data_IF_304065072710
#
_entry.id   IF_304065072710
#
_cell.length_a   1.000
_cell.length_b   1.000
_cell.length_c   1.000
_cell.angle_alpha   90.00
_cell.angle_beta   90.00
_cell.angle_gamma   90.00
#
_symmetry.space_group_name_H-M   'P 1'
#
loop_
_entity.id
_entity.type
_entity.pdbx_description
1 polymer ?
#
# COMPACT_ATOMS: atom_id res chain seq x y z
N UNK A 1 -7.11 5.34 -4.57
CA UNK A 1 -6.03 4.87 -3.77
C UNK A 1 -5.67 5.58 -2.67
N UNK A 2 -5.42 5.05 -1.58
CA UNK A 2 -5.04 5.54 -0.44
C UNK A 2 -4.06 4.95 0.30
N UNK A 3 -3.25 5.40 0.66
CA UNK A 3 -1.48 4.91 1.58
C UNK A 3 -2.30 5.32 2.72
N UNK A 4 -2.14 4.46 3.78
CA UNK A 4 -2.23 4.50 5.16
C UNK A 4 -0.95 3.11 5.83
N UNK A 5 -0.95 4.20 6.84
CA UNK A 5 -0.21 3.36 8.25
C UNK A 5 -1.05 2.20 9.23
N UNK A 6 -0.95 1.27 9.25
CA UNK A 6 -1.52 0.18 9.76
C UNK A 6 -0.75 -0.43 11.12
N UNK A 7 -1.38 -1.71 11.90
CA UNK A 7 -0.69 -2.48 12.40
C UNK A 7 -1.99 -3.85 11.99
N UNK A 8 -0.97 -4.69 11.85
CA UNK A 8 -1.69 -5.82 11.15
C UNK A 8 -1.39 -6.94 11.52
N UNK A 9 -1.98 -8.00 12.36
CA UNK A 9 -1.49 -9.12 12.75
C UNK A 9 -0.53 -8.45 14.22
N UNK A 10 -0.25 -7.82 14.76
CA UNK A 10 0.92 -7.30 15.58
C UNK A 10 2.26 -6.42 14.99
N UNK A 11 1.86 -6.44 13.63
CA UNK A 11 3.04 -5.61 12.75
C UNK A 11 2.27 -4.29 12.34
N UNK A 12 3.40 -3.66 11.91
CA UNK A 12 3.45 -2.01 11.36
C UNK A 12 3.40 -1.95 9.83
N UNK A 13 2.37 -1.56 9.23
CA UNK A 13 2.68 -2.16 7.31
C UNK A 13 1.95 -0.53 7.20
N UNK A 14 2.54 -0.27 5.69
CA UNK A 14 1.86 0.41 5.20
C UNK A 14 0.67 -0.14 3.68
N UNK A 15 -0.59 0.20 4.00
CA UNK A 15 -1.69 -0.45 3.56
C UNK A 15 -2.04 0.68 2.16
N UNK A 16 -1.71 -0.13 1.23
CA UNK A 16 -2.38 0.51 -0.17
C UNK A 16 -4.06 0.26 -0.08
N UNK A 17 -4.69 1.10 -0.26
CA UNK A 17 -6.45 0.92 -0.74
C UNK A 17 -7.03 1.54 -1.78
N UNK A 18 -8.21 0.93 -1.94
CA UNK A 18 -9.30 1.75 -3.06
C UNK A 18 -8.23 1.15 -4.14
N UNK A 19 -8.05 0.43 -4.47
CA UNK A 19 -7.45 -0.12 -6.13
C UNK A 19 -8.48 -1.25 -6.66
N UNK A 20 -8.70 -1.50 -7.90
CA UNK A 20 -9.49 -2.40 -8.48
C UNK A 20 -8.64 -3.63 -8.68
N UNK A 21 -9.03 -5.15 -9.09
CA UNK A 21 -8.51 -5.83 -9.26
C UNK A 21 -7.74 -5.63 -10.39
N UNK A 22 -8.08 -5.30 -11.73
CA UNK A 22 -7.41 -4.58 -12.71
C UNK A 22 -5.88 -3.72 -12.61
N UNK A 23 -6.09 -3.10 -11.34
CA UNK A 23 -5.12 -2.82 -10.97
C UNK A 23 -3.99 -3.49 -10.06
N UNK A 24 -4.64 -4.23 -9.51
CA UNK A 24 -3.52 -5.17 -8.33
C UNK A 24 -2.45 -5.66 -9.39
N UNK A 25 -2.48 -6.21 -10.13
CA UNK A 25 -1.46 -7.07 -11.24
C UNK A 25 -0.44 -5.69 -11.63
N UNK A 26 -0.45 -4.71 -11.69
CA UNK A 26 -0.03 -3.97 -12.29
C UNK A 26 1.15 -3.43 -10.86
N UNK A 27 0.36 -2.80 -9.59
CA UNK A 27 0.87 -2.87 -8.69
C UNK A 27 1.78 -3.79 -8.06
N UNK A 28 1.50 -4.86 -8.36
CA UNK A 28 2.19 -6.59 -7.74
C UNK A 28 3.30 -5.74 -8.60
N UNK A 29 3.52 -5.58 -10.24
CA UNK A 29 4.60 -5.36 -10.96
C UNK A 29 5.52 -4.03 -10.66
N UNK A 30 4.80 -3.19 -9.95
CA UNK A 30 5.54 -2.33 -9.32
C UNK A 30 6.55 -2.85 -7.98
N UNK A 31 6.26 -3.94 -7.13
CA UNK A 31 6.74 -4.24 -6.32
C UNK A 31 5.88 -4.22 -4.84
N UNK A 32 4.51 -4.25 -4.79
CA UNK A 32 3.60 -4.04 -3.58
C UNK A 32 3.41 -5.46 -3.86
N UNK A 33 3.25 -6.07 -2.48
CA UNK A 33 2.66 -7.18 -2.54
C UNK A 33 1.06 -7.24 -1.75
N UNK A 34 0.34 -8.47 -1.49
CA UNK A 34 -0.81 -8.52 -1.34
C UNK A 34 -0.45 -9.91 -0.04
N UNK A 35 -1.59 -9.88 0.88
CA UNK A 35 -1.99 -11.09 1.73
C UNK A 35 -3.08 -10.99 1.63
N UNK A 36 -3.58 -11.97 1.86
CA UNK A 36 -4.90 -12.57 2.65
C UNK A 36 -5.06 -12.53 4.20
N UNK A 37 -5.93 -11.75 5.38
CA UNK A 37 -6.36 -11.51 6.30
C UNK A 37 -7.62 -11.71 6.74
N UNK A 38 -7.96 -12.33 7.76
CA UNK A 38 -9.30 -11.98 7.77
C UNK A 38 -10.40 -12.48 6.31
N UNK A 39 -9.89 -13.32 5.67
CA UNK A 39 -10.76 -13.60 4.36
C UNK A 39 -10.57 -12.24 3.57
N UNK A 40 -10.03 -10.97 3.91
CA UNK A 40 -9.90 -9.91 3.07
C UNK A 40 -8.65 -9.93 2.68
N UNK A 41 -8.15 -9.68 0.99
CA UNK A 41 -7.21 -9.06 0.29
C UNK A 41 -6.63 -7.68 0.60
N UNK A 42 -5.47 -7.66 1.21
CA UNK A 42 -5.00 -6.85 1.78
C UNK A 42 -3.95 -6.19 0.75
N UNK A 43 -3.34 -5.05 0.53
CA UNK A 43 -2.36 -4.76 -0.47
C UNK A 43 -1.08 -3.71 0.11
N UNK A 44 -0.26 -4.03 0.55
CA UNK A 44 0.92 -3.04 1.70
C UNK A 44 2.23 -2.97 0.38
N UNK A 45 2.69 -1.76 1.11
CA UNK A 45 4.48 -1.56 0.31
C UNK A 45 5.54 -2.25 1.57
N UNK A 46 6.44 -3.11 1.03
CA UNK A 46 7.37 -3.09 1.46
C UNK A 46 8.26 -2.17 2.15
N UNK A 47 8.44 -2.83 3.75
CA UNK A 47 8.81 -2.03 4.46
C UNK A 47 10.58 -2.12 5.03
N UNK A 48 11.05 -2.98 3.89
CA UNK A 48 12.70 -3.03 3.56
C UNK A 48 13.13 -2.39 3.04
N UNK A 49 14.29 -2.57 2.59
CA UNK A 49 15.28 -1.51 1.82
C UNK A 49 14.63 -1.14 0.50
N UNK A 50 13.24 -2.05 -0.18
CA UNK A 50 12.96 -2.30 -1.54
C UNK A 50 11.70 -0.70 -1.51
N UNK A 51 11.18 -0.62 -0.19
CA UNK A 51 9.57 -0.21 0.00
C UNK A 51 10.22 1.64 -0.66
N UNK A 52 11.00 2.42 -0.60
CA UNK A 52 11.27 3.60 -1.17
C UNK A 52 11.15 3.81 -2.38
N UNK A 53 11.84 2.44 -3.32
CA UNK A 53 11.97 2.74 -5.04
C UNK A 53 10.74 2.20 -5.35
N UNK A 54 9.98 1.43 -4.50
CA UNK A 54 8.34 1.15 -4.85
C UNK A 54 7.44 2.17 -4.60
N UNK A 55 7.80 2.91 -3.35
CA UNK A 55 7.08 3.85 -3.47
C UNK A 55 6.70 5.17 -4.30
N UNK A 56 8.31 5.06 -4.80
CA UNK A 56 8.89 6.41 -6.01
C UNK A 56 8.04 6.04 -7.14
N UNK A 57 7.82 4.73 -7.80
CA UNK A 57 7.34 4.41 -8.97
C UNK A 57 5.90 4.24 -8.89
N UNK A 58 4.88 4.09 -7.64
CA UNK A 58 3.52 4.38 -7.51
C UNK A 58 3.33 6.09 -7.36
N UNK A 59 3.82 6.69 -6.59
CA UNK A 59 3.71 8.12 -6.47
C UNK A 59 4.19 9.15 -7.97
N UNK A 60 4.95 8.63 -8.43
CA UNK A 60 5.00 8.72 -10.28
C UNK A 60 4.14 8.58 -10.91
N UNK A 61 3.64 7.48 -10.85
CA UNK A 61 2.57 7.12 -11.83
C UNK A 61 0.99 7.53 -11.29
N UNK A 62 1.20 7.90 -9.79
CA UNK A 62 -0.48 8.28 -8.97
C UNK A 62 -0.41 9.57 -7.90
N UNK A 63 -0.03 10.79 -8.55
CA UNK A 63 0.55 11.89 -7.87
C UNK A 63 -0.22 12.17 -6.83
N UNK A 64 0.47 12.56 -5.37
CA UNK A 64 -0.15 13.30 -4.30
C UNK A 64 -1.22 13.85 -4.53
N UNK A 65 -2.81 13.67 -3.75
CA UNK A 65 -3.60 14.70 -4.13
C UNK A 65 -3.64 15.43 -2.60
N UNK A 66 -3.38 14.78 -1.87
CA UNK A 66 -3.58 15.49 0.02
C UNK A 66 -3.28 14.42 0.52
N UNK A 67 -2.76 15.02 1.33
CA UNK A 67 -2.23 14.62 2.93
C UNK A 67 -2.88 15.01 3.81
N UNK A 68 -3.79 13.51 4.35
CA UNK A 68 -4.67 13.24 5.47
C UNK A 68 -4.25 13.28 6.64
N UNK A 69 -4.67 13.91 8.23
CA UNK A 69 -4.24 14.33 9.23
C UNK A 69 -4.11 12.37 9.41
N UNK A 70 -2.87 12.07 10.50
CA UNK A 70 -3.07 10.89 11.00
C UNK A 70 -4.17 10.23 11.90
N UNK A 71 -5.06 9.72 11.31
CA UNK A 71 -5.92 8.91 12.12
C UNK A 71 -5.57 7.78 13.50
N UNK A 72 -5.71 8.48 14.63
CA UNK A 72 -5.26 7.53 15.42
C UNK A 72 -5.75 6.48 15.93
N UNK A 73 -5.17 5.13 15.39
CA UNK A 73 -5.66 3.77 15.73
C UNK A 73 -5.59 3.75 17.24
#
# INVERSE_FOLDING_TARGET
LQLRRVRVMGANRIELSGFTDTMRERLTAYGLFHEIISWKLRMFVPTDSAGPAVLERVLGRYPVQRIGEREAA
#
